data_IF_022012485461
#
_entry.id   IF_022012485461
#
_cell.length_a   1.000
_cell.length_b   1.000
_cell.length_c   1.000
_cell.angle_alpha   90.00
_cell.angle_beta   90.00
_cell.angle_gamma   90.00
#
_symmetry.space_group_name_H-M   'P 1'
#
loop_
_entity.id
_entity.type
_entity.pdbx_description
1 polymer ?
#
# COMPACT_ATOMS: atom_id res chain seq x y z
N UNK A 1 -14.76 -26.89 41.62
CA UNK A 1 -14.57 -26.83 40.15
C UNK A 1 -14.55 -25.43 39.75
N UNK A 2 -13.45 -24.35 39.67
CA UNK A 2 -13.73 -23.21 39.37
C UNK A 2 -12.66 -22.76 38.75
N UNK A 3 -11.93 -23.19 37.93
CA UNK A 3 -10.38 -23.09 37.15
C UNK A 3 -10.33 -23.26 35.74
N UNK A 4 -11.45 -23.93 34.90
CA UNK A 4 -11.06 -23.26 33.35
C UNK A 4 -12.12 -22.37 32.68
N UNK A 5 -13.09 -21.80 33.41
CA UNK A 5 -13.96 -20.59 32.66
C UNK A 5 -12.51 -19.39 32.47
N UNK A 6 -11.97 -18.98 33.73
CA UNK A 6 -11.05 -18.14 34.04
C UNK A 6 -9.79 -18.01 32.90
N UNK A 7 -9.01 -19.47 33.01
CA UNK A 7 -8.29 -19.55 31.73
C UNK A 7 -9.16 -19.53 30.21
N UNK A 8 -9.79 -19.83 30.35
CA UNK A 8 -10.59 -19.08 28.53
C UNK A 8 -10.52 -17.88 28.13
N UNK A 9 -10.94 -17.10 29.14
CA UNK A 9 -10.89 -15.85 29.03
C UNK A 9 -9.41 -15.10 28.87
N UNK A 10 -8.70 -15.50 29.72
CA UNK A 10 -7.60 -14.80 29.62
C UNK A 10 -6.45 -15.44 28.29
N UNK A 11 -6.73 -16.65 28.25
CA UNK A 11 -6.10 -16.88 26.62
C UNK A 11 -6.94 -16.12 25.69
N UNK A 12 -8.08 -15.74 25.59
CA UNK A 12 -9.09 -15.07 24.51
C UNK A 12 -8.05 -13.49 24.58
N UNK A 13 -8.21 -12.97 25.47
CA UNK A 13 -7.60 -11.52 26.05
C UNK A 13 -6.03 -11.58 25.68
N UNK A 14 -5.27 -12.58 25.94
CA UNK A 14 -3.79 -12.62 25.25
C UNK A 14 -3.78 -13.02 24.26
N UNK A 15 -4.44 -13.50 23.11
CA UNK A 15 -4.58 -13.54 21.50
C UNK A 15 -4.97 -12.21 21.16
N UNK A 16 -6.25 -11.56 21.76
CA UNK A 16 -6.32 -10.42 21.43
C UNK A 16 -5.32 -9.16 21.33
N UNK A 17 -4.81 -9.44 22.67
CA UNK A 17 -4.00 -8.30 23.12
C UNK A 17 -2.54 -8.53 22.36
N UNK A 18 -2.16 -9.51 21.74
CA UNK A 18 -0.82 -9.77 21.12
C UNK A 18 -1.17 -9.84 19.28
N UNK A 19 -2.82 -9.57 19.19
CA UNK A 19 -2.96 -9.36 17.71
C UNK A 19 -2.54 -8.01 17.92
N UNK A 20 -2.98 -7.13 18.99
CA UNK A 20 -2.90 -5.67 18.60
C UNK A 20 -1.92 -5.18 18.86
N UNK A 21 -1.12 -5.57 19.72
CA UNK A 21 0.24 -5.55 20.01
C UNK A 21 1.42 -5.86 18.60
N UNK A 22 0.85 -6.70 18.19
CA UNK A 22 1.74 -7.20 17.01
C UNK A 22 1.54 -6.28 15.66
N UNK A 23 0.66 -5.33 15.62
CA UNK A 23 0.24 -4.76 14.25
C UNK A 23 0.66 -3.01 14.15
N UNK A 24 1.56 -2.54 15.33
CA UNK A 24 2.00 -1.26 14.72
C UNK A 24 3.07 -1.44 14.23
N UNK A 25 2.81 -0.58 13.25
CA UNK A 25 3.90 -1.14 12.01
C UNK A 25 5.41 0.24 12.53
N UNK A 26 6.22 -1.05 13.47
CA UNK A 26 7.49 -0.32 13.93
C UNK A 26 8.12 -0.26 12.25
N UNK A 27 8.22 0.86 11.69
CA UNK A 27 8.72 1.47 10.93
C UNK A 27 10.50 0.34 11.41
N UNK A 28 10.68 -0.89 10.89
CA UNK A 28 11.99 -1.63 10.74
C UNK A 28 12.57 -0.97 9.90
N UNK A 29 13.88 -0.06 10.15
CA UNK A 29 14.82 -0.09 9.34
C UNK A 29 15.52 -1.28 9.09
N UNK A 30 14.92 -1.98 8.12
CA UNK A 30 15.49 -3.42 7.30
C UNK A 30 17.10 -3.13 7.14
N UNK A 31 18.21 -3.49 8.47
CA UNK A 31 19.00 -3.98 8.64
C UNK A 31 19.08 -5.61 7.44
N UNK A 32 19.45 -5.25 6.31
CA UNK A 32 19.44 -6.73 5.22
C UNK A 32 20.36 -7.77 5.35
N UNK A 33 20.46 -8.61 6.32
CA UNK A 33 20.82 -9.20 6.65
C UNK A 33 19.94 -10.64 6.70
N UNK A 34 19.73 -10.88 6.02
CA UNK A 34 18.73 -12.49 5.45
C UNK A 34 17.66 -12.65 4.07
N UNK A 35 18.27 -13.48 3.22
CA UNK A 35 17.98 -14.08 2.16
C UNK A 35 16.57 -14.47 2.21
N UNK A 36 15.55 -14.01 2.12
CA UNK A 36 14.65 -14.59 1.97
C UNK A 36 13.82 -13.60 0.46
N UNK A 37 14.32 -13.91 -0.41
CA UNK A 37 13.59 -13.56 -2.11
C UNK A 37 14.50 -14.09 -3.15
N UNK A 38 14.20 -15.29 -4.04
CA UNK A 38 13.83 -15.75 -4.87
C UNK A 38 14.99 -14.72 -5.86
N UNK A 39 16.14 -15.44 -6.37
CA UNK A 39 16.77 -14.82 -7.47
C UNK A 39 16.35 -15.35 -8.82
N UNK A 40 15.66 -14.30 -9.65
CA UNK A 40 15.26 -14.82 -11.33
C UNK A 40 16.77 -13.91 -12.14
N UNK A 41 17.92 -15.42 -12.45
CA UNK A 41 18.43 -14.89 -13.27
C UNK A 41 18.48 -15.13 -14.97
N UNK A 42 18.49 -14.54 -15.59
CA UNK A 42 18.72 -15.38 -17.35
C UNK A 42 20.26 -15.07 -17.84
N UNK A 43 20.63 -16.49 -17.11
CA UNK A 43 22.30 -16.38 -17.90
C UNK A 43 22.91 -16.21 -19.22
N UNK A 44 24.17 -15.72 -19.26
CA UNK A 44 24.74 -15.82 -20.42
C UNK A 44 24.30 -16.64 -21.51
N UNK A 45 23.93 -16.40 -22.82
CA UNK A 45 23.79 -17.10 -23.85
C UNK A 45 22.44 -18.14 -23.91
N UNK A 46 21.88 -17.55 -22.66
CA UNK A 46 20.34 -17.59 -22.90
C UNK A 46 19.55 -16.80 -23.78
N UNK A 47 18.11 -17.28 -24.35
CA UNK A 47 17.65 -16.11 -24.97
C UNK A 47 15.85 -16.63 -24.25
N UNK A 48 15.26 -15.68 -24.00
CA UNK A 48 13.90 -15.42 -23.54
C UNK A 48 13.06 -14.92 -24.29
N UNK A 49 11.80 -15.54 -24.51
CA UNK A 49 10.50 -14.07 -24.96
C UNK A 49 10.40 -13.16 -24.62
N UNK A 50 10.23 -13.71 -23.43
CA UNK A 50 9.65 -12.26 -22.34
C UNK A 50 9.77 -12.32 -20.84
N UNK A 51 10.52 -11.84 -20.36
CA UNK A 51 10.70 -11.87 -18.53
C UNK A 51 9.80 -11.21 -17.67
N UNK A 52 8.68 -12.36 -17.26
CA UNK A 52 8.07 -11.35 -15.80
C UNK A 52 8.25 -12.03 -14.78
N UNK A 53 8.45 -11.30 -14.12
CA UNK A 53 9.11 -11.61 -12.09
C UNK A 53 9.11 -10.73 -11.14
N UNK A 54 8.53 -11.53 -9.85
CA UNK A 54 8.93 -10.88 -8.77
C UNK A 54 9.66 -11.68 -8.01
N UNK A 55 11.15 -11.30 -7.99
CA UNK A 55 12.00 -12.02 -6.73
C UNK A 55 12.70 -10.87 -5.96
N UNK A 56 13.20 -11.22 -5.40
CA UNK A 56 14.24 -10.51 -4.45
C UNK A 56 15.74 -9.96 -4.80
N UNK A 57 15.73 -10.11 -6.06
CA UNK A 57 16.85 -9.95 -7.04
C UNK A 57 16.28 -10.60 -8.31
N UNK A 58 16.43 -9.80 -9.40
CA UNK A 58 16.26 -10.07 -10.82
C UNK A 58 17.48 -9.75 -11.66
N UNK A 59 18.38 -10.53 -12.40
CA UNK A 59 19.44 -10.43 -13.50
C UNK A 59 19.69 -10.66 -14.17
N UNK A 60 19.59 -9.83 -15.36
CA UNK A 60 19.81 -10.11 -16.92
C UNK A 60 20.97 -10.27 -17.62
N UNK A 61 21.48 -11.42 -17.81
CA UNK A 61 22.81 -11.66 -18.22
C UNK A 61 22.73 -12.07 -19.88
N UNK A 62 21.84 -12.80 -20.35
CA UNK A 62 21.33 -13.29 -21.46
C UNK A 62 20.12 -11.73 -22.33
N UNK A 63 19.85 -12.68 -23.86
CA UNK A 63 18.58 -12.02 -24.46
C UNK A 63 17.24 -12.34 -24.07
N UNK A 64 16.68 -11.00 -23.81
CA UNK A 64 14.77 -10.83 -23.87
C UNK A 64 15.03 -10.97 -24.98
N UNK A 65 14.25 -11.15 -25.70
CA UNK A 65 13.76 -10.66 -27.23
C UNK A 65 12.36 -9.89 -27.17
N UNK A 66 11.72 -9.94 -26.14
CA UNK A 66 10.98 -8.78 -26.07
C UNK A 66 11.14 -8.06 -25.23
N UNK A 67 9.43 -8.10 -24.19
CA UNK A 67 9.73 -7.03 -22.77
C UNK A 67 9.84 -7.91 -21.70
N UNK A 68 10.47 -6.92 -20.91
CA UNK A 68 11.04 -7.40 -19.31
C UNK A 68 10.40 -7.13 -18.40
N UNK A 69 9.21 -6.83 -17.52
CA UNK A 69 8.40 -6.69 -15.88
C UNK A 69 9.01 -7.25 -15.22
N UNK A 70 10.01 -6.65 -14.41
CA UNK A 70 10.61 -6.99 -13.22
C UNK A 70 9.91 -6.51 -11.93
N UNK A 71 9.68 -6.92 -10.68
CA UNK A 71 9.87 -6.16 -9.57
C UNK A 71 10.71 -6.91 -8.53
N UNK A 72 11.32 -6.38 -7.88
CA UNK A 72 12.79 -7.06 -6.68
C UNK A 72 13.51 -5.98 -6.09
N UNK A 73 13.99 -6.22 -4.92
CA UNK A 73 15.00 -5.78 -4.00
C UNK A 73 15.62 -4.49 -5.19
N UNK A 74 16.72 -5.85 -5.69
CA UNK A 74 17.36 -5.36 -7.00
C UNK A 74 16.98 -5.72 -8.35
N UNK A 75 17.19 -4.87 -9.13
CA UNK A 75 16.94 -5.24 -10.61
C UNK A 75 18.27 -4.89 -11.82
N UNK A 76 19.00 -5.64 -12.45
CA UNK A 76 19.64 -5.36 -13.28
C UNK A 76 20.02 -5.81 -14.30
N UNK A 77 20.03 -5.26 -15.39
CA UNK A 77 20.18 -5.50 -16.67
C UNK A 77 22.21 -5.47 -16.59
N UNK A 78 22.93 -6.67 -17.09
CA UNK A 78 24.59 -6.85 -17.07
C UNK A 78 24.75 -6.08 -18.64
N UNK A 79 25.74 -5.91 -18.76
CA UNK A 79 26.24 -5.13 -19.93
C UNK A 79 26.31 -6.45 -21.37
N UNK A 80 26.39 -7.70 -20.65
CA UNK A 80 26.11 -8.94 -21.31
C UNK A 80 25.05 -9.05 -21.66
N UNK A 81 23.74 -8.53 -20.98
CA UNK A 81 22.51 -8.83 -21.16
C UNK A 81 21.69 -7.79 -21.92
N UNK A 82 21.16 -8.00 -22.51
CA UNK A 82 20.38 -7.72 -23.96
C UNK A 82 18.25 -7.53 -23.81
N UNK A 83 18.08 -6.36 -23.92
CA UNK A 83 16.20 -6.11 -23.73
C UNK A 83 15.68 -5.40 -25.21
N UNK A 84 15.05 -6.70 -26.08
CA UNK A 84 14.70 -6.19 -27.92
C UNK A 84 13.13 -5.41 -27.18
N UNK A 85 12.48 -5.08 -26.64
CA UNK A 85 11.47 -4.77 -25.89
C UNK A 85 11.75 -3.86 -25.07
N UNK A 86 10.41 -3.44 -24.51
CA UNK A 86 10.34 -2.47 -23.15
C UNK A 86 11.07 -3.17 -21.76
N UNK A 87 11.59 -1.84 -21.28
CA UNK A 87 11.52 -2.86 -19.85
C UNK A 87 11.25 -1.78 -18.56
N UNK A 88 10.14 -2.41 -18.25
CA UNK A 88 9.20 -1.93 -16.60
C UNK A 88 9.99 -2.71 -15.64
N UNK A 89 10.65 -1.96 -14.79
CA UNK A 89 11.64 -2.73 -13.62
C UNK A 89 10.71 -1.46 -12.55
N UNK A 90 10.44 -2.20 -11.05
CA UNK A 90 9.95 -1.37 -9.73
C UNK A 90 10.86 -2.28 -8.77
N UNK A 91 11.98 -1.33 -8.13
CA UNK A 91 12.46 -1.77 -6.82
C UNK A 91 12.98 -1.25 -6.11
N UNK A 92 14.02 -1.62 -4.92
CA UNK A 92 14.76 -0.48 -4.05
C UNK A 92 15.94 -0.29 -4.91
N UNK A 93 16.68 -0.61 -6.02
CA UNK A 93 17.95 -0.46 -6.40
C UNK A 93 18.08 -0.86 -8.53
N UNK A 94 17.26 -0.06 -8.84
CA UNK A 94 17.61 -0.53 -10.56
C UNK A 94 18.59 0.21 -11.15
N UNK A 95 19.22 -1.27 -11.58
CA UNK A 95 21.08 -1.03 -12.60
C UNK A 95 20.79 -1.20 -14.12
N UNK A 96 21.23 -0.80 -14.87
CA UNK A 96 20.99 -0.62 -16.46
C UNK A 96 22.23 -0.94 -17.00
N UNK A 97 23.34 -1.44 -17.24
CA UNK A 97 24.12 -1.98 -18.00
C UNK A 97 24.53 -2.49 -18.75
N UNK A 98 23.48 -2.94 -19.51
CA UNK A 98 23.26 -3.26 -21.53
C UNK A 98 22.35 -2.68 -21.75
N UNK A 99 22.19 -2.55 -23.09
CA UNK A 99 21.00 -2.15 -24.15
C UNK A 99 19.52 -2.61 -23.66
N UNK A 100 19.09 -1.41 -24.05
CA UNK A 100 17.57 -2.27 -23.70
C UNK A 100 16.59 -1.07 -24.87
N UNK A 101 16.62 -1.85 -26.15
CA UNK A 101 16.09 -1.33 -27.47
C UNK A 101 14.69 -0.67 -27.62
N UNK A 102 13.62 -0.96 -26.56
CA UNK A 102 12.70 0.24 -26.23
C UNK A 102 12.53 1.00 -24.89
N UNK A 103 11.45 0.91 -25.27
CA UNK A 103 11.15 2.15 -23.63
C UNK A 103 11.60 1.89 -22.26
N UNK A 104 12.21 2.56 -21.54
CA UNK A 104 12.42 1.88 -20.12
C UNK A 104 11.56 3.01 -18.66
N UNK A 105 10.85 2.03 -18.34
CA UNK A 105 10.21 2.83 -17.40
C UNK A 105 10.23 2.11 -15.38
N UNK A 106 10.85 3.41 -14.95
CA UNK A 106 11.51 2.62 -13.74
C UNK A 106 10.67 3.30 -12.37
N UNK A 107 10.05 2.36 -11.28
CA UNK A 107 9.79 2.99 -9.90
C UNK A 107 10.96 2.12 -8.90
N UNK A 108 11.86 3.24 -8.55
CA UNK A 108 12.60 2.34 -7.58
C UNK A 108 13.45 3.59 -6.42
N UNK A 109 13.45 3.09 -5.62
CA UNK A 109 14.74 3.89 -4.23
C UNK A 109 15.55 4.57 -5.53
N UNK A 110 17.08 4.02 -6.04
CA UNK A 110 17.91 4.24 -7.23
C UNK A 110 17.33 4.04 -8.18
N UNK A 111 17.76 4.65 -9.05
CA UNK A 111 17.79 4.50 -10.84
C UNK A 111 19.71 4.93 -11.12
N UNK A 112 20.54 3.80 -11.63
CA UNK A 112 21.64 3.73 -12.12
C UNK A 112 21.82 2.94 -13.40
N UNK A 113 21.93 4.43 -14.87
CA UNK A 113 22.13 3.98 -16.11
C UNK A 113 23.48 4.04 -16.13
N UNK A 114 24.79 3.17 -16.19
CA UNK A 114 25.81 2.90 -16.36
C UNK A 114 26.52 3.67 -18.19
N UNK A 115 27.43 3.58 -18.09
CA UNK A 115 28.45 4.31 -19.58
C UNK A 115 28.19 3.31 -20.60
N UNK A 116 27.45 1.93 -20.43
CA UNK A 116 27.27 0.91 -21.21
C UNK A 116 25.97 0.53 -21.50
N UNK A 117 25.13 0.98 -20.78
CA UNK A 117 23.69 0.75 -20.64
C UNK A 117 23.00 2.21 -21.88
N UNK A 118 22.16 1.63 -22.37
CA UNK A 118 21.73 2.55 -23.47
C UNK A 118 20.31 2.10 -23.44
N UNK A 119 18.92 3.11 -23.70
CA UNK A 119 18.00 3.06 -23.80
C UNK A 119 17.90 3.66 -25.27
N UNK A 120 17.43 2.73 -25.77
CA UNK A 120 16.92 2.80 -27.34
C UNK A 120 15.58 3.88 -28.04
N UNK A 121 14.65 4.04 -26.96
CA UNK A 121 13.76 5.35 -26.98
C UNK A 121 13.60 5.42 -25.46
N UNK A 122 12.47 5.98 -25.10
CA UNK A 122 12.37 7.44 -23.93
C UNK A 122 12.30 6.28 -22.62
N UNK A 123 12.72 7.25 -21.55
CA UNK A 123 13.09 6.69 -20.14
C UNK A 123 12.53 7.65 -19.56
N UNK A 124 11.29 6.58 -18.72
CA UNK A 124 10.39 7.72 -17.73
C UNK A 124 10.80 6.48 -16.11
N UNK A 125 11.34 7.68 -15.18
CA UNK A 125 11.53 7.24 -13.95
C UNK A 125 11.36 8.02 -12.78
N UNK A 126 10.65 6.97 -11.94
CA UNK A 126 10.01 8.04 -10.34
C UNK A 126 11.17 7.41 -9.44
N UNK A 127 11.79 7.83 -9.17
CA UNK A 127 12.87 7.59 -8.13
C UNK A 127 13.16 8.69 -7.23
N UNK A 128 13.81 7.38 -5.74
CA UNK A 128 14.26 8.74 -4.92
C UNK A 128 16.11 9.56 -5.57
N UNK A 129 16.60 8.69 -6.22
CA UNK A 129 17.99 9.50 -7.04
C UNK A 129 18.08 8.49 -8.53
N UNK A 130 18.51 9.44 -9.62
CA UNK A 130 19.35 9.03 -10.70
C UNK A 130 20.56 9.27 -11.03
N UNK A 131 21.10 8.17 -11.27
CA UNK A 131 22.38 8.59 -12.02
C UNK A 131 22.65 8.26 -13.17
N UNK A 132 22.81 8.91 -14.51
CA UNK A 132 22.81 8.33 -15.68
C UNK A 132 24.01 9.16 -15.90
N UNK A 133 24.97 7.72 -16.23
CA UNK A 133 26.05 8.12 -17.23
C UNK A 133 26.14 7.25 -18.80
N UNK A 134 24.76 6.54 -19.18
CA UNK A 134 24.93 6.05 -20.32
C UNK A 134 24.38 7.32 -21.41
N UNK A 135 23.83 6.19 -22.42
CA UNK A 135 22.71 7.17 -23.62
C UNK A 135 21.16 6.55 -23.70
N UNK A 136 21.09 7.39 -23.77
CA UNK A 136 19.30 7.42 -23.97
C UNK A 136 18.90 8.20 -25.77
N UNK A 137 18.73 7.15 -26.60
CA UNK A 137 18.55 7.91 -27.95
C UNK A 137 17.10 8.26 -27.82
N UNK A 138 16.14 9.00 -27.04
CA UNK A 138 14.60 9.62 -26.62
C UNK A 138 14.73 10.67 -25.77
N UNK A 139 14.02 10.74 -25.38
CA UNK A 139 13.49 11.68 -24.36
C UNK A 139 13.31 11.11 -23.05
N UNK A 140 13.57 11.91 -22.19
CA UNK A 140 13.98 11.68 -20.60
C UNK A 140 12.79 12.29 -19.80
N UNK A 141 11.97 11.55 -19.20
CA UNK A 141 11.43 11.89 -17.89
C UNK A 141 11.42 11.99 -16.81
N UNK A 142 12.28 12.42 -15.88
CA UNK A 142 12.68 11.71 -14.26
C UNK A 142 12.17 12.93 -13.28
N UNK A 143 11.38 12.27 -12.31
CA UNK A 143 11.30 12.44 -10.93
C UNK A 143 12.22 12.03 -10.37
N UNK A 144 13.39 13.12 -9.51
CA UNK A 144 13.63 12.62 -8.23
C UNK A 144 14.17 13.52 -7.58
N UNK A 145 14.97 13.17 -6.33
CA UNK A 145 14.90 14.33 -5.03
C UNK A 145 16.66 14.88 -5.55
N UNK A 146 17.24 13.81 -6.10
CA UNK A 146 18.71 13.96 -6.75
C UNK A 146 18.69 13.53 -8.39
N UNK A 147 18.97 13.81 -9.10
CA UNK A 147 19.51 13.59 -10.61
C UNK A 147 21.09 13.98 -11.06
N UNK A 148 21.43 12.76 -11.18
CA UNK A 148 23.35 13.47 -11.67
C UNK A 148 23.32 13.10 -13.14
N UNK A 149 23.64 13.68 -13.98
CA UNK A 149 23.97 13.61 -15.57
C UNK A 149 25.80 13.10 -15.09
N UNK A 150 26.02 12.46 -15.62
CA UNK A 150 27.68 11.77 -15.54
C UNK A 150 28.56 12.26 -16.77
N UNK A 151 29.37 12.64 -16.91
CA UNK A 151 30.38 12.99 -18.03
C UNK A 151 30.01 12.45 -19.56
N UNK A 152 29.53 10.70 -19.08
CA UNK A 152 29.70 10.43 -20.19
C UNK A 152 28.02 10.13 -20.56
N UNK A 153 27.34 11.05 -20.01
CA UNK A 153 25.31 11.07 -20.29
C UNK A 153 25.62 11.77 -21.69
N UNK A 154 24.80 10.84 -22.57
CA UNK A 154 23.98 11.56 -23.63
C UNK A 154 22.64 11.09 -23.75
N UNK A 155 21.98 12.31 -23.93
CA UNK A 155 20.68 12.18 -23.98
C UNK A 155 19.97 13.17 -25.56
N UNK A 156 19.50 11.89 -26.58
CA UNK A 156 19.26 12.36 -27.85
C UNK A 156 18.29 13.26 -27.79
N UNK A 157 16.81 13.35 -26.65
CA UNK A 157 15.70 14.29 -27.08
C UNK A 157 15.28 15.32 -25.81
N UNK A 158 14.66 15.56 -25.93
CA UNK A 158 14.17 16.11 -24.15
C UNK A 158 14.76 16.05 -22.99
N UNK A 159 14.66 16.32 -21.95
CA UNK A 159 15.21 16.28 -20.88
C UNK A 159 13.85 16.93 -20.18
N UNK A 160 12.83 16.25 -19.53
CA UNK A 160 11.89 16.78 -18.27
C UNK A 160 11.94 16.16 -16.75
N UNK A 161 12.19 16.83 -16.27
CA UNK A 161 12.73 16.92 -14.57
C UNK A 161 12.11 17.28 -13.36
N UNK A 162 11.70 16.38 -12.49
CA UNK A 162 11.84 17.13 -11.12
C UNK A 162 12.53 16.48 -9.98
N UNK A 163 13.12 17.50 -9.25
CA UNK A 163 14.18 17.36 -8.66
C UNK A 163 15.61 18.46 -9.03
N UNK A 164 16.77 18.08 -7.74
CA UNK A 164 17.90 18.78 -8.05
C UNK A 164 18.71 18.05 -9.16
N UNK A 165 18.68 18.84 -10.14
CA UNK A 165 20.09 18.07 -11.39
C UNK A 165 20.64 18.72 -11.02
N UNK A 166 21.61 17.68 -11.16
CA UNK A 166 23.24 18.07 -11.38
C UNK A 166 24.14 17.56 -12.24
N UNK A 167 25.39 18.75 -12.57
CA UNK A 167 25.86 17.53 -13.60
C UNK A 167 26.53 18.46 -14.52
N UNK A 168 26.38 17.14 -15.86
CA UNK A 168 26.77 17.65 -17.12
C UNK A 168 25.76 18.21 -18.03
N UNK A 169 24.99 18.80 -18.07
CA UNK A 169 24.01 19.18 -18.89
C UNK A 169 24.04 19.98 -20.33
N UNK A 170 25.14 19.97 -20.80
CA UNK A 170 25.90 19.40 -21.90
C UNK A 170 25.67 18.26 -22.86
N UNK A 171 25.13 17.45 -22.06
CA UNK A 171 24.74 16.06 -22.24
C UNK A 171 23.14 15.93 -23.18
N UNK A 172 22.23 16.55 -22.83
CA UNK A 172 21.21 16.77 -23.20
C UNK A 172 21.18 17.35 -25.00
N UNK A 173 20.65 17.20 -25.67
CA UNK A 173 20.78 17.41 -27.46
C UNK A 173 19.76 18.43 -27.26
N UNK A 174 18.22 18.19 -26.53
CA UNK A 174 17.25 18.95 -26.57
C UNK A 174 16.69 19.82 -25.45
N UNK A 175 15.71 20.67 -25.24
CA UNK A 175 15.36 20.88 -24.13
C UNK A 175 15.65 20.39 -22.80
N UNK A 176 15.60 20.97 -21.85
CA UNK A 176 15.52 20.70 -20.13
C UNK A 176 14.56 21.62 -19.49
N UNK A 177 13.56 21.06 -19.41
CA UNK A 177 12.55 21.59 -18.52
C UNK A 177 12.53 20.42 -17.54
N UNK A 178 12.42 21.61 -16.36
CA UNK A 178 11.61 21.73 -14.99
C UNK A 178 10.20 21.49 -15.24
N UNK A 179 9.69 20.56 -14.70
CA UNK A 179 8.63 20.00 -14.55
C UNK A 179 7.97 19.56 -13.21
N UNK A 180 7.53 20.14 -12.03
CA UNK A 180 6.92 19.92 -11.20
C UNK A 180 6.04 19.00 -10.67
N UNK A 181 5.19 18.58 -12.40
CA UNK A 181 4.00 17.53 -11.94
C UNK A 181 4.89 16.70 -11.98
N UNK A 182 6.00 16.26 -12.25
CA UNK A 182 6.45 14.77 -12.50
C UNK A 182 6.90 14.19 -11.03
N UNK A 183 7.23 15.19 -9.94
CA UNK A 183 7.49 14.53 -8.84
C UNK A 183 6.27 13.62 -8.24
N UNK A 184 7.31 12.16 -7.80
CA UNK A 184 6.60 10.81 -7.21
C UNK A 184 5.38 11.26 -6.31
N UNK A 185 4.20 11.63 -6.31
CA UNK A 185 3.17 11.46 -5.49
C UNK A 185 3.04 10.15 -5.53
N UNK A 186 3.36 9.49 -4.72
CA UNK A 186 3.13 7.86 -4.66
C UNK A 186 1.99 7.96 -3.95
N UNK A 187 1.65 8.66 -3.57
CA UNK A 187 0.05 8.75 -2.91
C UNK A 187 -1.22 7.87 -3.99
N UNK A 188 -1.59 8.35 -4.94
CA UNK A 188 -2.27 7.57 -5.85
C UNK A 188 -2.38 6.33 -6.07
N UNK A 189 -0.72 5.76 -6.41
CA UNK A 189 -0.91 4.48 -6.75
C UNK A 189 -0.66 3.13 -5.25
N UNK A 190 -0.38 3.69 -4.15
CA UNK A 190 -0.33 3.28 -3.07
C UNK A 190 -2.10 2.81 -2.51
N UNK A 191 -2.66 4.31 -2.89
CA UNK A 191 -4.03 4.48 -2.16
C UNK A 191 -4.61 3.28 -2.38
N UNK A 192 -5.19 3.06 -3.59
CA UNK A 192 -6.22 2.00 -3.62
C UNK A 192 -5.72 0.28 -2.84
N UNK A 193 -4.23 0.01 -3.17
CA UNK A 193 -4.55 -1.31 -2.29
C UNK A 193 -4.23 -0.51 -0.66
N UNK A 194 -3.79 0.34 -0.48
CA UNK A 194 -3.83 1.15 1.29
C UNK A 194 -4.72 1.04 2.30
N UNK A 195 -6.05 1.63 0.51
CA UNK A 195 -7.34 1.50 1.30
C UNK A 195 -8.36 0.47 0.88
N UNK A 196 -7.48 -0.81 0.62
CA UNK A 196 -8.62 -1.94 0.67
C UNK A 196 -7.95 -2.97 1.31
N UNK A 197 -6.76 -2.58 1.77
CA UNK A 197 -6.19 -3.14 2.83
C UNK A 197 -6.23 -2.74 4.19
N UNK A 198 -6.75 -1.57 4.13
CA UNK A 198 -7.46 -0.78 5.46
C UNK A 198 -8.88 -1.23 5.69
N UNK A 199 -9.79 -1.51 4.91
CA UNK A 199 -11.10 -2.02 4.93
C UNK A 199 -10.55 -3.79 5.15
N UNK A 200 -10.12 -4.66 4.74
CA UNK A 200 -9.60 -5.32 4.87
C UNK A 200 -9.04 -6.38 6.34
N UNK A 201 -8.42 -4.90 6.66
CA UNK A 201 -7.75 -5.20 8.03
C UNK A 201 -9.03 -4.40 9.30
N UNK A 202 -9.54 -3.41 8.86
CA UNK A 202 -10.77 -3.10 9.74
C UNK A 202 -11.94 -4.26 9.76
N UNK A 203 -12.00 -4.82 8.40
CA UNK A 203 -13.07 -6.00 8.66
C UNK A 203 -12.69 -7.13 9.63
N UNK A 204 -11.50 -7.43 9.64
CA UNK A 204 -10.72 -8.29 10.30
C UNK A 204 -10.52 -8.69 12.31
N UNK A 205 -10.46 -6.93 12.24
CA UNK A 205 -10.46 -6.61 13.43
C UNK A 205 -11.76 -6.58 14.23
N UNK A 206 -12.95 -5.68 13.71
CA UNK A 206 -14.67 -5.92 13.19
C UNK A 206 -14.62 -7.25 14.13
N UNK A 207 -14.44 -8.30 13.21
CA UNK A 207 -15.12 -9.43 12.95
C UNK A 207 -14.07 -10.34 14.71
N UNK A 208 -12.64 -10.15 15.06
CA UNK A 208 -12.31 -10.86 15.89
C UNK A 208 -12.99 -9.97 17.39
N UNK A 209 -13.42 -8.40 17.28
CA UNK A 209 -13.62 -7.92 18.69
C UNK A 209 -15.32 -8.44 18.70
N UNK A 210 -15.88 -8.75 17.76
CA UNK A 210 -17.05 -9.85 17.68
C UNK A 210 -16.71 -10.89 18.09
N UNK A 211 -15.94 -11.54 17.99
CA UNK A 211 -15.79 -13.08 18.11
C UNK A 211 -15.53 -12.94 19.81
N UNK A 212 -14.41 -11.91 20.26
CA UNK A 212 -14.20 -11.97 21.28
C UNK A 212 -15.14 -11.49 22.27
N UNK A 213 -16.11 -10.26 21.73
CA UNK A 213 -17.25 -10.13 22.98
C UNK A 213 -17.93 -11.20 22.79
N UNK A 214 -18.43 -11.75 22.10
CA UNK A 214 -19.61 -13.35 22.09
C UNK A 214 -19.02 -14.40 23.47
N UNK A 215 -17.58 -14.15 23.02
CA UNK A 215 -16.85 -14.89 24.17
C UNK A 215 -16.65 -14.52 25.37
N UNK A 216 -16.50 -13.45 25.83
CA UNK A 216 -16.92 -12.39 26.94
C UNK A 216 -18.18 -12.07 27.41
N UNK A 217 -18.96 -12.41 26.90
CA UNK A 217 -20.39 -12.34 27.23
C UNK A 217 -21.47 -13.40 26.43
N UNK A 218 -21.32 -14.53 26.99
CA UNK A 218 -22.17 -15.44 26.48
C UNK A 218 -23.76 -14.92 26.76
N UNK A 219 -23.73 -15.24 27.75
CA UNK A 219 -25.25 -14.87 28.40
C UNK A 219 -25.87 -13.61 27.85
N UNK A 220 -25.08 -12.42 27.34
CA UNK A 220 -25.91 -11.86 26.99
C UNK A 220 -26.78 -11.98 25.14
N UNK A 221 -25.48 -12.70 24.90
CA UNK A 221 -25.64 -12.97 22.97
C UNK A 221 -26.88 -13.84 23.34
N UNK A 222 -26.85 -15.01 24.03
CA UNK A 222 -28.24 -15.88 23.92
C UNK A 222 -30.01 -15.33 24.42
N UNK A 223 -29.83 -14.17 25.53
CA UNK A 223 -30.75 -13.69 26.01
C UNK A 223 -31.09 -12.79 24.94
N UNK A 224 -30.42 -12.32 23.56
CA UNK A 224 -30.78 -11.29 23.07
C UNK A 224 -31.61 -12.24 21.67
N UNK A 225 -30.67 -12.97 21.39
CA UNK A 225 -30.96 -13.97 20.00
C UNK A 225 -32.50 -15.23 20.09
N UNK A 226 -32.85 -15.14 21.65
CA UNK A 226 -34.15 -16.27 22.34
C UNK A 226 -35.47 -14.89 22.50
N UNK A 227 -34.90 -13.68 22.54
CA UNK A 227 -36.03 -12.23 22.31
C UNK A 227 -36.43 -12.25 21.36
N UNK A 228 -35.56 -12.31 20.23
CA UNK A 228 -36.05 -11.96 19.00
C UNK A 228 -36.68 -13.14 18.09
N UNK A 229 -36.39 -14.19 18.55
CA UNK A 229 -36.74 -15.63 17.89
C UNK A 229 -38.31 -15.83 18.67
N UNK A 230 -38.75 -15.27 19.83
CA UNK A 230 -39.81 -15.63 20.71
C UNK A 230 -41.00 -14.57 20.05
N UNK A 231 -40.65 -13.79 19.70
CA UNK A 231 -42.15 -12.19 19.53
C UNK A 231 -41.17 -11.26 18.55
N UNK A 232 -40.69 -11.21 17.40
CA UNK A 232 -40.05 -10.70 16.48
C UNK A 232 -40.59 -9.45 16.09
N UNK A 233 -41.68 -9.22 16.29
CA UNK A 233 -42.40 -7.92 15.91
C UNK A 233 -42.89 -7.02 17.13
N UNK A 234 -42.60 -7.78 18.08
CA UNK A 234 -42.44 -7.22 19.94
C UNK A 234 -41.51 -6.76 20.17
N UNK A 235 -40.71 -7.75 19.98
CA UNK A 235 -38.90 -6.93 20.13
C UNK A 235 -38.85 -5.50 18.77
N UNK A 236 -39.27 -5.97 17.96
CA UNK A 236 -38.64 -4.81 17.21
C UNK A 236 -39.58 -3.51 17.44
N UNK A 237 -40.79 -3.34 17.42
CA UNK A 237 -42.02 -2.33 18.27
C UNK A 237 -41.43 -2.03 19.51
N UNK A 238 -40.74 -2.44 20.47
CA UNK A 238 -39.73 -1.71 21.86
C UNK A 238 -38.66 -1.01 21.03
N UNK A 239 -37.91 -1.71 20.51
CA UNK A 239 -36.59 -1.28 20.03
C UNK A 239 -37.09 -0.09 19.25
N UNK A 240 -38.08 0.07 18.60
CA UNK A 240 -38.50 1.32 17.36
C UNK A 240 -39.18 1.98 18.24
N UNK A 241 -39.55 1.89 19.38
CA UNK A 241 -40.29 2.91 20.16
C UNK A 241 -39.20 3.53 21.22
N UNK A 242 -38.11 2.32 21.57
CA UNK A 242 -36.81 3.05 22.23
C UNK A 242 -36.16 4.13 21.36
N UNK A 243 -35.77 3.70 20.06
CA UNK A 243 -34.98 4.47 19.07
C UNK A 243 -35.72 6.02 18.85
N UNK A 244 -36.97 5.56 18.52
CA UNK A 244 -37.21 7.61 18.67
C UNK A 244 -38.02 7.66 19.88
N UNK A 245 -38.52 7.51 20.92
CA UNK A 245 -38.63 7.63 22.53
C UNK A 245 -37.79 8.56 23.10
N UNK A 246 -36.39 7.72 23.31
CA UNK A 246 -35.19 8.01 23.82
C UNK A 246 -34.69 9.59 23.00
N UNK A 247 -35.24 9.84 22.01
CA UNK A 247 -34.31 11.10 21.39
C UNK A 247 -35.15 12.16 22.03
N UNK A 248 -36.51 11.86 21.45
CA UNK A 248 -37.33 12.68 21.60
C UNK A 248 -37.66 13.08 23.35
N UNK A 249 -37.66 12.15 24.35
CA UNK A 249 -37.43 12.34 25.55
C UNK A 249 -35.95 13.07 26.01
N UNK A 250 -34.93 13.21 25.41
CA UNK A 250 -33.75 13.57 25.14
C UNK A 250 -34.30 15.25 24.63
N UNK A 251 -34.68 15.40 23.76
CA UNK A 251 -35.21 16.72 23.06
C UNK A 251 -35.93 17.58 24.40
N UNK A 252 -36.66 17.14 24.37
CA UNK A 252 -37.49 17.95 25.52
C UNK A 252 -36.98 17.85 26.96
N UNK A 253 -36.07 17.03 27.14
CA UNK A 253 -35.07 17.37 28.64
C UNK A 253 -34.37 18.74 28.25
N UNK A 254 -33.92 18.36 27.25
CA UNK A 254 -32.80 19.64 26.64
C UNK A 254 -33.50 21.20 26.83
N UNK A 255 -34.54 21.21 25.92
CA UNK A 255 -35.18 22.46 26.53
C UNK A 255 -35.38 22.92 27.70
N UNK A 256 -35.31 21.82 28.70
CA UNK A 256 -35.59 22.02 30.12
C UNK A 256 -33.90 23.02 30.53
N UNK A 257 -33.75 23.83 31.23
CA UNK A 257 -33.00 24.56 31.82
C UNK A 257 -31.64 24.06 32.34
N UNK A 258 -32.27 22.91 33.28
CA UNK A 258 -31.44 21.57 34.22
C UNK A 258 -30.91 20.64 33.06
N UNK A 259 -31.59 20.32 31.58
CA UNK A 259 -31.51 19.30 31.14
C UNK A 259 -30.31 19.20 29.79
N UNK A 260 -30.32 20.67 29.75
CA UNK A 260 -29.47 20.79 28.59
C UNK A 260 -27.40 19.94 28.74
N UNK A 261 -27.70 20.00 29.60
CA UNK A 261 -26.24 19.12 30.06
C UNK A 261 -26.44 17.59 30.20
N UNK A 262 -27.62 17.46 30.82
CA UNK A 262 -28.27 15.89 30.82
C UNK A 262 -28.13 15.50 29.27
N UNK A 263 -29.14 16.00 28.39
CA UNK A 263 -29.26 15.56 26.79
C UNK A 263 -28.02 15.49 26.10
N UNK A 264 -26.95 16.63 26.67
CA UNK A 264 -25.54 16.26 25.64
C UNK A 264 -25.36 15.01 26.02
N UNK A 265 -24.78 14.47 27.35
CA UNK A 265 -24.39 13.05 27.87
C UNK A 265 -25.45 12.17 27.14
N UNK A 266 -26.73 12.21 27.67
CA UNK A 266 -27.41 11.25 26.90
C UNK A 266 -27.71 10.94 25.26
N UNK A 267 -27.37 12.22 24.64
CA UNK A 267 -27.26 12.50 22.83
C UNK A 267 -26.06 11.79 22.54
N UNK A 268 -24.51 12.28 23.42
CA UNK A 268 -23.51 11.44 23.30
C UNK A 268 -23.85 9.89 23.52
N UNK A 269 -23.98 9.42 24.14
CA UNK A 269 -24.09 7.95 24.44
C UNK A 269 -25.44 7.20 23.86
N UNK A 270 -26.37 8.36 22.97
CA UNK A 270 -27.42 7.68 22.14
C UNK A 270 -27.11 7.71 20.73
N UNK A 271 -25.99 8.71 20.49
CA UNK A 271 -25.35 8.19 18.91
C UNK A 271 -24.02 7.53 18.85
N UNK A 272 -23.46 6.95 20.17
CA UNK A 272 -22.83 6.40 20.35
C UNK A 272 -23.37 4.39 19.94
N UNK A 273 -24.58 4.37 20.93
CA UNK A 273 -25.57 3.50 20.43
C UNK A 273 -26.07 3.43 18.71
N UNK A 274 -26.76 4.15 18.21
CA UNK A 274 -26.73 3.91 16.85
C UNK A 274 -25.64 4.07 15.74
N UNK A 275 -24.37 4.27 16.95
CA UNK A 275 -22.89 3.88 15.42
C UNK A 275 -22.94 2.33 15.74
N UNK A 276 -22.80 1.88 17.20
CA UNK A 276 -22.87 0.66 17.01
C UNK A 276 -23.62 -0.18 16.59
N UNK A 277 -25.03 0.02 17.12
CA UNK A 277 -26.24 -0.51 15.77
C UNK A 277 -26.07 -0.58 14.35
N UNK A 278 -26.03 1.09 13.87
CA UNK A 278 -24.96 1.17 12.38
C UNK A 278 -24.13 -0.55 12.04
N UNK A 279 -22.99 -0.38 12.77
CA UNK A 279 -21.84 -1.37 12.35
C UNK A 279 -22.32 -2.83 12.77
N UNK A 280 -23.87 -3.12 13.27
CA UNK A 280 -23.62 -4.07 13.77
C UNK A 280 -25.10 -4.39 12.35
N UNK A 281 -26.18 -3.36 12.26
CA UNK A 281 -27.22 -3.59 10.55
C UNK A 281 -25.99 -3.57 9.46
N UNK A 282 -24.83 -2.85 9.05
CA UNK A 282 -24.23 -3.51 8.10
C UNK A 282 -23.36 -4.39 8.15
N UNK A 283 -23.45 -5.09 9.45
CA UNK A 283 -22.74 -6.93 8.85
C UNK A 283 -24.23 -7.63 9.19
N UNK A 284 -25.06 -7.29 9.22
CA UNK A 284 -26.73 -7.95 8.61
C UNK A 284 -27.41 -7.93 7.06
N UNK A 285 -26.59 -6.95 6.61
CA UNK A 285 -27.49 -6.63 5.71
C UNK A 285 -26.85 -7.42 3.98
N UNK A 286 -25.69 -8.31 4.36
CA UNK A 286 -25.29 -9.40 3.36
C UNK A 286 -25.47 -10.82 3.82
N UNK A 287 -27.05 -10.92 3.39
CA UNK A 287 -27.83 -12.15 3.59
C UNK A 287 -28.79 -11.98 2.59
#
# INVERSE_FOLDING_TARGET
>A
MVGSSTRSRLVVIAVVVLAVVGTVPVLVAAQSNGQTGGTIVVEEGETVDTLEGIAGSVVVRGTVTNDVSAVGGDVRIEPTGSVGGDLEAAGGSVTIAGPVEGDVNVGAGSLILTENGTVGQDLTAGVGSATIDGTIDGNAEIGAETIRLGESASIAGDLRYDGDLEGNTDAVAGDIVEDSSLGVDVAPTIQPFASWLFTAYALAVNLLLGAALLALFPRFSDGVADRVASGPIRSGLVGLLVSVGIPVLLIALAITVIGLPLSLVGGFAFGLLLWICLLYTSLSGLA
#
